data_IF_339371701915
#
_entry.id   IF_339371701915
#
_cell.length_a   1.000
_cell.length_b   1.000
_cell.length_c   1.000
_cell.angle_alpha   90.00
_cell.angle_beta   90.00
_cell.angle_gamma   90.00
#
_symmetry.space_group_name_H-M   'P 1'
#
loop_
_entity.id
_entity.type
_entity.pdbx_description
1 polymer ?
#
# COMPACT_ATOMS: atom_id res chain seq x y z
N UNK A 1 25.13 -1.20 6.73
CA UNK A 1 23.71 -1.57 6.60
C UNK A 1 23.50 -2.11 8.12
N UNK A 2 22.82 -0.73 8.95
CA UNK A 2 22.19 -1.34 10.31
C UNK A 2 21.88 -3.15 10.46
N UNK A 3 21.76 -3.25 11.86
CA UNK A 3 20.76 -4.49 12.11
C UNK A 3 18.94 -4.44 11.56
N UNK A 4 18.73 -2.88 12.31
CA UNK A 4 17.24 -2.48 11.97
C UNK A 4 17.06 -2.19 10.69
N UNK A 5 17.81 -1.78 9.59
CA UNK A 5 17.86 -1.57 8.35
C UNK A 5 17.55 -3.40 7.85
N UNK A 6 18.60 -4.12 7.67
CA UNK A 6 18.87 -5.46 7.04
C UNK A 6 17.38 -5.97 7.76
N UNK A 7 16.68 -6.01 9.35
CA UNK A 7 15.47 -6.44 9.58
C UNK A 7 14.36 -5.64 8.81
N UNK A 8 14.25 -4.70 9.07
CA UNK A 8 13.27 -3.99 8.02
C UNK A 8 13.04 -4.08 6.59
N UNK A 9 14.26 -4.70 6.04
CA UNK A 9 14.26 -5.10 4.61
C UNK A 9 13.90 -6.48 4.17
N UNK A 10 13.97 -7.37 5.38
CA UNK A 10 13.41 -8.58 5.10
C UNK A 10 11.98 -8.97 5.36
N UNK A 11 11.52 -7.99 6.22
CA UNK A 11 9.86 -8.36 6.97
C UNK A 11 9.11 -7.67 5.52
N UNK A 12 10.16 -6.32 4.96
CA UNK A 12 9.29 -5.86 3.77
C UNK A 12 8.92 -7.07 3.08
N UNK A 13 10.14 -7.85 2.22
CA UNK A 13 10.00 -8.62 0.87
C UNK A 13 9.28 -9.62 1.51
N UNK A 14 9.35 -10.44 2.67
CA UNK A 14 8.78 -11.15 3.28
C UNK A 14 7.08 -11.51 3.07
N UNK A 15 6.84 -9.97 3.30
CA UNK A 15 5.23 -9.28 3.53
C UNK A 15 5.13 -9.14 1.67
N UNK A 16 6.16 -8.79 0.95
CA UNK A 16 5.82 -8.63 -0.62
C UNK A 16 5.53 -9.90 -1.00
N UNK A 17 6.07 -11.07 -0.77
CA UNK A 17 5.66 -12.45 -1.30
C UNK A 17 4.26 -13.09 -0.48
N UNK A 18 4.02 -12.64 0.79
CA UNK A 18 2.68 -12.87 1.29
C UNK A 18 1.41 -12.10 0.24
N UNK A 19 1.88 -10.56 -0.18
CA UNK A 19 0.83 -10.02 -0.94
C UNK A 19 0.38 -10.71 -2.64
N UNK A 20 1.59 -11.24 -3.11
CA UNK A 20 1.71 -11.76 -4.66
C UNK A 20 0.82 -12.84 -4.51
N UNK A 21 0.71 -13.51 -3.43
CA UNK A 21 -0.39 -14.86 -2.94
C UNK A 21 -1.42 -14.74 -2.45
N UNK A 22 -1.76 -13.51 -2.77
CA UNK A 22 -3.22 -13.36 -2.35
C UNK A 22 -3.72 -12.80 -3.23
N UNK A 23 -5.56 -13.15 -3.24
CA UNK A 23 -6.54 -13.01 -4.48
C UNK A 23 -6.59 -11.63 -4.35
N UNK A 24 -6.61 -11.28 -5.72
CA UNK A 24 -7.30 -9.79 -6.11
C UNK A 24 -9.30 -9.71 -5.70
N UNK A 25 -9.30 -8.28 -5.95
CA UNK A 25 -11.01 -8.08 -5.66
C UNK A 25 -11.21 -7.71 -4.23
N UNK A 26 -10.24 -7.85 -3.46
CA UNK A 26 -10.50 -7.65 -1.67
C UNK A 26 -9.74 -6.75 -1.03
N UNK A 27 -9.54 -6.05 -0.07
CA UNK A 27 -9.10 -5.56 0.62
C UNK A 27 -8.14 -6.13 1.75
N UNK A 28 -6.39 -6.00 0.94
CA UNK A 28 -5.92 -6.73 1.99
C UNK A 28 -5.27 -5.88 3.37
N UNK A 29 -5.30 -6.16 4.72
CA UNK A 29 -4.56 -5.62 5.52
C UNK A 29 -3.81 -6.68 6.18
N UNK A 30 -2.41 -6.60 5.88
CA UNK A 30 -1.20 -7.75 6.50
C UNK A 30 -0.40 -7.03 7.82
N UNK A 31 0.42 -7.41 8.01
CA UNK A 31 1.01 -7.22 9.29
C UNK A 31 2.28 -8.45 9.01
N UNK A 32 3.68 -7.82 8.95
CA UNK A 32 4.86 -8.73 9.07
C UNK A 32 5.09 -7.90 10.37
N UNK A 33 5.90 -8.91 10.91
CA UNK A 33 6.99 -8.57 12.83
C UNK A 33 8.49 -9.80 12.65
N UNK A 34 9.15 -8.81 12.51
CA UNK A 34 10.92 -9.64 13.13
C UNK A 34 11.69 -8.47 13.64
N UNK A 35 11.37 -9.66 15.18
CA UNK A 35 12.41 -8.60 15.97
C UNK A 35 11.17 -7.46 16.40
N UNK A 36 11.73 -5.86 17.02
CA UNK A 36 11.19 -4.59 17.09
C UNK A 36 10.25 -4.26 16.06
N UNK A 37 10.59 -4.40 14.92
CA UNK A 37 10.25 -3.77 13.69
C UNK A 37 8.89 -4.91 13.33
N UNK A 38 8.10 -3.62 12.67
CA UNK A 38 6.51 -4.22 12.63
C UNK A 38 5.79 -3.38 11.32
N UNK A 39 6.03 -4.04 10.10
CA UNK A 39 5.70 -3.36 8.92
C UNK A 39 4.17 -3.93 8.66
N UNK A 40 3.16 -3.57 8.64
CA UNK A 40 1.88 -3.06 8.40
C UNK A 40 1.60 -2.62 6.59
N UNK A 41 0.51 -3.51 5.60
CA UNK A 41 0.34 -2.71 4.63
C UNK A 41 -1.20 -3.13 4.69
N UNK A 42 -1.83 -2.12 3.80
CA UNK A 42 -2.65 -1.58 3.17
C UNK A 42 -3.20 -1.73 1.56
N UNK A 43 -3.68 -2.92 1.01
CA UNK A 43 -4.01 -2.71 -0.56
C UNK A 43 -5.88 -2.53 -0.56
N UNK A 44 -6.00 -1.49 -1.06
CA UNK A 44 -7.67 -1.42 -1.62
C UNK A 44 -7.82 -2.61 -2.54
N UNK A 45 -9.43 -3.00 -2.62
CA UNK A 45 -10.12 -3.67 -3.07
C UNK A 45 -9.60 -3.86 -4.86
N UNK A 46 -9.50 -2.75 -5.79
CA UNK A 46 -9.29 -2.14 -7.08
C UNK A 46 -7.71 -2.19 -7.18
N UNK A 47 -6.80 -2.46 -6.46
CA UNK A 47 -5.08 -2.68 -6.89
C UNK A 47 -5.27 -4.60 -7.14
N UNK A 48 -4.51 -4.49 -8.21
CA UNK A 48 -3.57 -5.86 -8.40
C UNK A 48 -2.41 -6.21 -7.59
N UNK A 49 -2.87 -7.00 -6.85
CA UNK A 49 -1.77 -7.97 -5.58
C UNK A 49 -0.40 -8.16 -6.19
N UNK A 50 -0.64 -8.49 -7.43
CA UNK A 50 0.92 -8.82 -7.90
C UNK A 50 1.67 -7.32 -8.16
N UNK A 51 1.18 -6.67 -8.62
CA UNK A 51 1.73 -5.72 -8.84
C UNK A 51 1.96 -4.55 -7.34
N UNK A 52 1.33 -4.97 -6.57
CA UNK A 52 1.69 -4.28 -5.33
C UNK A 52 2.95 -4.57 -4.72
N UNK A 53 2.71 -6.23 -4.59
CA UNK A 53 3.86 -6.98 -4.09
C UNK A 53 5.17 -6.38 -5.01
N UNK A 54 5.17 -6.55 -5.97
CA UNK A 54 6.61 -5.92 -6.82
C UNK A 54 7.17 -4.60 -6.59
N UNK A 55 5.87 -3.43 -6.33
CA UNK A 55 6.45 -2.40 -5.80
C UNK A 55 7.05 -2.34 -4.35
N UNK A 56 6.37 -3.11 -3.06
CA UNK A 56 7.41 -3.36 -2.20
C UNK A 56 8.41 -3.75 -2.16
N UNK A 57 8.48 -4.79 -3.00
CA UNK A 57 10.07 -5.76 -3.31
C UNK A 57 10.69 -4.67 -4.18
N UNK A 58 10.56 -3.91 -4.82
CA UNK A 58 11.32 -2.55 -5.05
C UNK A 58 11.90 -1.75 -4.43
N UNK A 59 10.75 -1.21 -3.46
CA UNK A 59 10.97 -0.14 -2.07
C UNK A 59 12.02 -0.83 -1.04
N UNK A 60 11.71 -2.74 -1.02
CA UNK A 60 12.77 -3.36 0.25
C UNK A 60 14.14 -2.87 -0.23
N UNK A 61 14.39 -3.00 -1.73
CA UNK A 61 15.46 -2.90 -2.36
C UNK A 61 16.34 -1.90 -2.22
N UNK A 62 15.80 -0.50 -2.64
CA UNK A 62 16.24 0.93 -2.54
C UNK A 62 16.38 1.01 -0.59
N UNK A 63 15.51 0.61 -0.16
CA UNK A 63 15.80 0.79 1.47
C UNK A 63 17.01 -0.46 1.69
N UNK A 64 17.28 -1.24 1.03
CA UNK A 64 19.06 -2.03 1.53
C UNK A 64 19.84 -0.82 1.31
N UNK A 65 19.80 -0.17 0.59
CA UNK A 65 20.84 1.02 0.44
C UNK A 65 21.08 2.26 1.25
N UNK A 66 19.89 2.70 1.85
CA UNK A 66 19.75 3.73 2.66
C UNK A 66 19.61 3.08 3.92
N UNK A 67 19.95 4.19 4.73
CA UNK A 67 19.71 3.49 6.78
C UNK A 67 18.29 4.01 6.62
N UNK A 68 17.66 2.75 6.89
CA UNK A 68 16.66 2.57 7.96
C UNK A 68 16.80 3.03 9.39
N UNK A 69 17.29 4.37 9.64
CA UNK A 69 17.73 5.07 11.51
C UNK A 69 16.61 5.38 11.61
N UNK A 70 15.35 5.71 11.33
CA UNK A 70 14.24 6.27 11.54
C UNK A 70 13.37 5.30 12.66
N UNK A 71 12.66 6.07 13.46
CA UNK A 71 11.54 5.48 13.88
C UNK A 71 10.07 4.89 13.23
N UNK A 72 10.37 5.54 12.40
CA UNK A 72 8.71 5.19 10.98
C UNK A 72 8.73 5.51 9.84
N UNK A 73 8.77 4.74 8.96
CA UNK A 73 8.21 5.23 7.48
C UNK A 73 7.29 4.49 6.89
N UNK A 74 6.56 5.67 5.96
CA UNK A 74 5.58 5.19 5.01
C UNK A 74 5.78 5.43 4.10
N UNK A 75 5.17 4.41 3.19
CA UNK A 75 5.15 4.62 1.36
C UNK A 75 3.74 4.11 1.28
N UNK A 76 3.11 5.45 0.35
CA UNK A 76 1.74 5.19 0.06
C UNK A 76 1.38 6.01 -1.02
N UNK A 77 0.50 5.32 -2.31
CA UNK A 77 -0.39 5.96 -3.05
C UNK A 77 -1.78 6.45 -2.87
N UNK A 78 -1.85 7.94 -2.49
CA UNK A 78 -2.79 8.25 -1.58
C UNK A 78 -3.12 9.40 -2.51
N UNK A 79 -4.08 10.42 -2.48
CA UNK A 79 -4.69 11.72 -3.06
C UNK A 79 -5.83 12.06 -1.78
N UNK A 80 -5.87 12.98 -1.83
CA UNK A 80 -6.68 13.63 -1.25
C UNK A 80 -8.57 13.16 -2.13
N UNK A 81 -9.59 12.90 -1.56
CA UNK A 81 -10.63 12.26 -2.38
C UNK A 81 -10.63 10.65 -2.95
N UNK A 82 -9.29 9.90 -2.67
CA UNK A 82 -9.20 8.60 -2.90
C UNK A 82 -9.95 7.60 -2.21
N UNK A 83 -11.00 7.15 -2.90
CA UNK A 83 -11.71 5.46 -2.03
C UNK A 83 -10.31 4.77 -1.65
N UNK A 84 -10.61 3.94 -0.54
CA UNK A 84 -10.07 3.14 -0.02
C UNK A 84 -9.47 1.79 -0.68
N UNK A 85 -10.10 1.73 -1.66
CA UNK A 85 -10.65 0.53 -2.54
C UNK A 85 -9.54 1.09 -3.60
N UNK A 86 -9.28 2.03 -4.00
CA UNK A 86 -7.80 2.36 -4.46
C UNK A 86 -6.56 2.81 -4.15
N UNK A 87 -6.87 2.90 -2.25
CA UNK A 87 -5.47 3.48 -1.81
C UNK A 87 -4.63 2.04 -2.02
N UNK A 88 -3.30 2.58 -1.92
CA UNK A 88 -1.80 1.56 -1.55
C UNK A 88 -1.05 2.03 -0.30
N UNK A 89 -0.83 1.23 1.14
CA UNK A 89 -0.32 1.98 1.80
C UNK A 89 0.96 0.90 2.76
N UNK A 90 2.19 1.05 3.04
CA UNK A 90 3.14 0.67 3.63
C UNK A 90 3.42 1.54 5.09
N UNK A 91 3.37 0.57 6.12
CA UNK A 91 4.40 1.62 7.73
C UNK A 91 4.75 0.53 7.88
N UNK A 92 6.31 1.11 7.88
CA UNK A 92 7.11 0.34 8.93
C UNK A 92 7.47 1.21 10.22
N UNK A 93 7.26 0.49 11.71
CA UNK A 93 7.88 0.86 12.48
C UNK A 93 8.79 0.42 13.19
N UNK A 94 9.85 0.73 13.72
CA UNK A 94 11.43 0.01 13.85
C UNK A 94 10.98 0.23 15.34
N UNK A 95 10.24 0.72 16.43
CA UNK A 95 10.41 0.70 17.61
C UNK A 95 8.86 -0.62 18.48
N UNK A 96 8.47 -0.95 17.85
CA UNK A 96 7.35 -2.05 18.38
C UNK A 96 6.04 -1.22 18.38
N UNK A 97 5.74 -0.18 17.82
CA UNK A 97 4.55 0.66 18.01
C UNK A 97 3.29 0.12 17.06
N UNK A 98 3.16 -0.78 17.29
CA UNK A 98 1.48 -1.62 17.06
C UNK A 98 0.61 -0.67 16.51
N UNK A 99 0.02 0.46 17.49
CA UNK A 99 -0.80 1.22 17.52
C UNK A 99 -0.83 1.93 16.69
N UNK A 100 0.36 2.99 16.19
CA UNK A 100 1.04 3.60 15.32
C UNK A 100 0.52 2.88 13.82
N UNK A 101 1.25 1.66 13.46
CA UNK A 101 0.61 0.88 12.41
C UNK A 101 -0.80 0.90 11.99
N UNK A 102 -1.54 0.14 13.12
CA UNK A 102 -3.09 0.06 12.99
C UNK A 102 -3.94 1.24 12.88
N UNK A 103 -3.23 2.52 13.24
CA UNK A 103 -3.57 3.51 12.55
C UNK A 103 -3.69 4.14 11.55
N UNK A 104 -2.67 3.93 10.81
CA UNK A 104 -1.92 3.94 9.67
C UNK A 104 -2.83 3.26 8.58
N UNK A 105 -3.23 1.68 8.86
CA UNK A 105 -3.90 0.83 7.85
C UNK A 105 -5.56 1.95 8.33
N UNK A 106 -5.84 1.91 9.70
CA UNK A 106 -7.27 2.40 9.65
C UNK A 106 -7.85 3.85 8.64
N UNK A 107 -6.57 4.70 8.43
CA UNK A 107 -6.69 6.30 7.83
C UNK A 107 -7.08 5.45 6.21
N UNK A 108 -6.27 4.54 5.92
CA UNK A 108 -6.10 3.83 4.16
C UNK A 108 -7.10 3.48 4.06
N UNK A 109 -7.80 2.74 5.22
CA UNK A 109 -9.06 2.05 4.68
C UNK A 109 -10.24 3.34 4.77
N UNK A 110 -10.55 4.17 5.47
CA UNK A 110 -11.07 5.60 5.19
C UNK A 110 -10.83 6.12 4.57
N UNK A 111 -10.28 5.64 3.50
CA UNK A 111 -10.10 7.09 2.12
C UNK A 111 -8.98 8.04 3.09
N UNK A 112 -8.35 8.16 3.82
CA UNK A 112 -7.62 8.94 4.79
C UNK A 112 -5.85 8.78 4.53
N UNK A 113 -5.19 9.60 3.86
CA UNK A 113 -3.55 9.23 3.48
C UNK A 113 -2.67 9.70 5.12
N UNK A 114 -2.09 9.00 5.35
CA UNK A 114 -1.23 9.00 6.49
C UNK A 114 0.04 10.12 6.39
N UNK A 115 0.29 10.96 7.17
CA UNK A 115 1.29 11.62 7.08
C UNK A 115 1.46 12.92 6.97
N UNK A 116 0.46 13.63 7.17
CA UNK A 116 -0.36 15.32 7.09
C UNK A 116 1.02 15.91 8.03
N UNK A 117 2.24 15.53 8.21
CA UNK A 117 2.99 16.39 9.36
C UNK A 117 4.47 16.77 8.65
N UNK A 118 5.25 17.18 9.01
CA UNK A 118 6.39 17.81 8.35
C UNK A 118 7.72 17.08 8.15
N UNK A 119 7.01 16.15 7.99
CA UNK A 119 8.24 14.81 7.23
C UNK A 119 9.06 15.13 6.01
N UNK A 120 10.16 14.78 6.12
CA UNK A 120 10.75 14.37 4.43
C UNK A 120 9.94 13.63 3.62
N UNK A 121 9.53 14.13 2.23
CA UNK A 121 8.08 13.36 1.59
C UNK A 121 9.77 13.40 0.13
N UNK A 122 9.63 12.22 -0.03
CA UNK A 122 10.20 11.57 -1.42
C UNK A 122 9.21 11.36 -2.12
N UNK A 123 8.78 12.27 -3.62
CA UNK A 123 7.79 11.57 -4.87
C UNK A 123 8.63 10.32 -5.46
N UNK A 124 8.20 9.48 -6.15
CA UNK A 124 8.59 8.40 -6.65
C UNK A 124 8.33 8.49 -7.90
N UNK A 125 8.72 9.15 -9.15
CA UNK A 125 8.09 9.29 -10.39
C UNK A 125 8.38 7.81 -10.68
N UNK A 126 6.97 7.59 -11.61
CA UNK A 126 7.28 6.40 -11.92
C UNK A 126 6.98 5.15 -11.89
N UNK A 127 5.60 5.09 -10.73
CA UNK A 127 5.53 3.86 -10.14
C UNK A 127 3.92 3.35 -10.93
N UNK A 128 4.06 2.73 -11.49
CA UNK A 128 2.72 1.73 -12.34
C UNK A 128 1.77 0.60 -11.62
N UNK A 129 1.31 1.26 -10.71
CA UNK A 129 0.08 -0.18 -10.01
C UNK A 129 -1.04 -0.42 -11.03
N UNK A 130 -1.32 -1.82 -11.21
CA UNK A 130 -2.29 -2.42 -11.74
C UNK A 130 -3.66 -2.54 -10.91
N UNK A 131 -4.67 -1.76 -11.98
CA UNK A 131 -5.87 -1.62 -11.47
C UNK A 131 -6.65 -2.63 -12.05
N UNK A 132 -7.63 -3.29 -11.16
CA UNK A 132 -8.63 -4.20 -11.40
C UNK A 132 -9.97 -4.19 -11.37
N UNK A 133 -11.00 -4.22 -12.18
CA UNK A 133 -12.07 -3.92 -12.14
C UNK A 133 -12.99 -4.01 -10.44
N UNK A 134 -14.01 -2.75 -10.28
CA UNK A 134 -14.67 -3.08 -8.74
C UNK A 134 -15.23 -4.16 -9.24
N UNK A 135 -15.48 -5.07 -7.95
CA UNK A 135 -17.42 -5.89 -8.41
C UNK A 135 -18.30 -5.11 -8.44
N UNK A 136 -19.30 -4.89 -9.58
CA UNK A 136 -20.25 -3.84 -8.86
C UNK A 136 -21.54 -5.25 -8.23
N UNK A 137 -22.04 -4.95 -7.01
CA UNK A 137 -23.03 -6.36 -6.28
C UNK A 137 -24.03 -6.13 -7.56
N UNK A 138 -24.54 -7.33 -8.49
CA UNK A 138 -25.42 -6.88 -8.88
C UNK A 138 -26.81 -7.36 -8.51
N UNK A 139 -26.99 -7.51 -6.76
CA UNK A 139 -28.14 -7.51 -5.67
C UNK A 139 -28.56 -5.89 -5.63
N UNK A 140 -28.41 -4.84 -6.29
CA UNK A 140 -29.04 -3.65 -5.99
C UNK A 140 -29.95 -2.91 -7.06
N UNK A 141 -29.83 -3.72 -8.66
CA UNK A 141 -30.74 -3.50 -9.52
C UNK A 141 -31.33 -4.33 -10.18
N UNK A 142 -32.15 -4.71 -9.43
CA UNK A 142 -33.89 -5.57 -9.72
C UNK A 142 -34.87 -4.16 -10.78
N UNK A 143 -34.01 -3.39 -11.48
CA UNK A 143 -35.22 -2.54 -12.40
C UNK A 143 -34.33 -1.56 -13.06
N UNK A 144 -33.37 -2.53 -14.33
CA UNK A 144 -33.12 -1.91 -15.45
C UNK A 144 -32.94 -2.75 -16.69
N UNK A 145 -34.02 -2.58 -17.80
CA UNK A 145 -33.21 -3.62 -18.76
C UNK A 145 -31.42 -2.59 -19.19
N UNK A 146 -30.75 -2.89 -19.04
CA UNK A 146 -29.89 -2.78 -19.99
C UNK A 146 -29.38 -4.04 -20.49
N UNK A 147 -29.68 -3.91 -21.73
CA UNK A 147 -29.06 -4.18 -23.07
C UNK A 147 -27.91 -4.61 -22.85
N UNK A 148 -27.37 -6.25 -23.18
CA UNK A 148 -26.25 -6.45 -22.83
C UNK A 148 -25.82 -6.80 -24.38
N UNK A 149 -24.82 -5.22 -24.61
CA UNK A 149 -24.70 -4.93 -25.79
C UNK A 149 -23.21 -3.93 -25.14
N UNK A 150 -21.97 -4.62 -25.53
CA UNK A 150 -20.25 -3.78 -25.53
C UNK A 150 -19.91 -2.93 -24.04
N UNK A 151 -19.86 -3.07 -23.07
CA UNK A 151 -19.17 -2.86 -21.93
C UNK A 151 -17.88 -3.92 -21.37
N UNK A 152 -17.57 -4.74 -22.53
CA UNK A 152 -16.05 -5.42 -22.08
C UNK A 152 -15.53 -4.42 -22.80
N UNK A 153 -15.05 -3.22 -21.99
CA UNK A 153 -13.50 -2.41 -22.38
C UNK A 153 -13.09 -3.38 -21.52
N UNK A 154 -11.62 -3.48 -22.88
CA UNK A 154 -10.41 -4.43 -22.21
C UNK A 154 -9.41 -3.31 -21.18
N UNK A 155 -10.46 -3.90 -19.90
CA UNK A 155 -9.65 -3.48 -18.04
C UNK A 155 -8.33 -3.91 -17.94
N UNK A 156 -7.77 -4.83 -18.67
CA UNK A 156 -6.71 -5.73 -18.16
C UNK A 156 -5.34 -5.20 -17.94
N UNK A 157 -5.60 -3.90 -19.05
CA UNK A 157 -4.45 -2.72 -19.42
C UNK A 157 -4.25 -1.23 -18.66
N UNK A 158 -5.46 -1.01 -17.89
CA UNK A 158 -5.28 0.16 -17.56
C UNK A 158 -3.98 0.45 -15.87
N UNK A 159 -3.33 0.42 -16.86
CA UNK A 159 -1.70 0.71 -15.39
C UNK A 159 -1.99 2.19 -15.18
N UNK A 160 -2.52 2.98 -14.21
CA UNK A 160 -2.26 4.00 -13.41
C UNK A 160 -0.78 4.64 -12.92
N UNK A 161 -0.63 5.60 -13.70
CA UNK A 161 0.84 6.23 -13.17
C UNK A 161 0.59 7.25 -12.25
N UNK A 162 1.26 6.37 -10.77
CA UNK A 162 0.18 7.06 -9.36
C UNK A 162 1.64 7.47 -8.89
N UNK A 163 1.75 8.71 -7.97
CA UNK A 163 3.03 9.15 -7.59
C UNK A 163 2.66 8.68 -5.87
N UNK A 164 3.64 7.52 -6.16
CA UNK A 164 4.28 6.47 -4.71
C UNK A 164 5.11 8.15 -4.26
N UNK A 165 4.66 8.49 -2.78
CA UNK A 165 5.12 9.01 -1.74
C UNK A 165 5.61 8.46 -0.33
N UNK A 166 7.37 8.33 -0.27
CA UNK A 166 7.76 8.02 0.81
C UNK A 166 7.92 9.05 1.81
N UNK A 167 7.48 8.88 3.29
CA UNK A 167 7.13 10.15 4.10
C UNK A 167 8.79 8.92 5.49
N UNK A 168 9.19 9.88 6.26
CA UNK A 168 10.35 9.94 7.16
C UNK A 168 9.55 10.58 8.29
N UNK A 169 9.12 9.56 9.75
CA UNK A 169 8.90 10.80 10.57
C UNK A 169 10.66 10.41 11.76
N UNK A 170 10.37 11.65 12.00
CA UNK A 170 11.26 11.94 13.37
C UNK A 170 10.50 12.46 14.76
N UNK A 171 10.54 10.56 15.63
CA UNK A 171 9.99 11.40 17.34
C UNK A 171 10.90 12.69 17.62
N UNK A 172 10.60 13.71 17.94
CA UNK A 172 11.52 14.12 18.73
C UNK A 172 10.93 14.01 20.25
N UNK A 173 11.43 13.41 20.80
CA UNK A 173 11.49 13.28 22.24
C UNK A 173 11.54 14.50 23.54
#
# INVERSE_FOLDING_TARGET
MSATSHTATTVMSDLALMIKSRENGSTSRLFSKLGPVIVGFYGGSQLDKESLGGIIQQFADQEAHHQVAQTSLSMQVCRPEMHGSKIFGMFVDTTGDLDAVKTALGAWNNGSCVGTGRGEAEVWPTISVKLIPGKINDDDDKNKDYTTDNIIEDVSDKQTKLDLVRRTNHRTT
#
